data_IF_393278051267
#
_entry.id   IF_393278051267
#
_cell.length_a   1.000
_cell.length_b   1.000
_cell.length_c   1.000
_cell.angle_alpha   90.00
_cell.angle_beta   90.00
_cell.angle_gamma   90.00
#
_symmetry.space_group_name_H-M   'P 1'
#
loop_
_entity.id
_entity.type
_entity.pdbx_description
1 polymer ?
#
# COMPACT_ATOMS: atom_id res chain seq x y z
N UNK A 1 -0.08 8.08 4.67
CA UNK A 1 -0.45 9.05 3.70
C UNK A 1 0.37 9.34 2.91
N UNK A 2 0.60 9.47 1.34
CA UNK A 2 1.51 10.51 0.82
C UNK A 2 0.56 11.54 0.72
N UNK A 3 0.79 12.54 1.33
CA UNK A 3 -0.07 13.82 0.49
C UNK A 3 0.26 14.46 -0.43
N UNK A 4 1.36 14.52 -1.22
CA UNK A 4 2.14 14.82 -2.34
C UNK A 4 1.53 14.07 -3.44
N UNK A 5 1.71 12.87 -3.27
CA UNK A 5 0.88 11.94 -4.09
C UNK A 5 -0.01 11.22 -4.34
N UNK A 6 -0.96 12.11 -2.97
CA UNK A 6 -2.61 11.85 -3.26
C UNK A 6 -2.77 10.21 -3.11
N UNK A 7 -1.98 9.32 -2.35
CA UNK A 7 -1.35 8.01 -2.72
C UNK A 7 -1.80 7.24 -0.98
N UNK A 8 -2.52 6.41 -0.77
CA UNK A 8 -2.56 5.91 0.62
C UNK A 8 -2.28 4.47 0.26
N UNK A 9 -1.58 3.77 0.98
CA UNK A 9 -1.39 2.61 1.36
C UNK A 9 -2.17 2.29 2.56
N UNK A 10 -3.04 0.83 2.66
CA UNK A 10 -3.81 0.30 3.18
C UNK A 10 -3.44 -1.44 3.71
N UNK A 11 -2.93 -1.51 5.02
CA UNK A 11 -2.87 -2.81 5.31
C UNK A 11 -4.03 -3.41 5.84
N UNK A 12 -4.36 -4.98 5.77
CA UNK A 12 -5.46 -5.59 5.90
C UNK A 12 -4.94 -7.14 6.59
N UNK A 13 -5.86 -7.55 7.05
CA UNK A 13 -5.60 -8.90 7.33
C UNK A 13 -6.14 -9.59 6.10
N UNK A 14 -5.11 -10.78 5.84
CA UNK A 14 -5.52 -11.59 4.90
C UNK A 14 -6.73 -11.98 4.35
N UNK A 15 -7.22 -12.48 5.14
CA UNK A 15 -8.58 -13.05 5.47
C UNK A 15 -9.76 -11.73 4.71
N UNK A 16 -8.99 -10.68 4.23
CA UNK A 16 -10.28 -9.22 4.69
C UNK A 16 -9.52 -8.85 3.19
N UNK A 17 -8.47 -9.29 2.64
CA UNK A 17 -7.84 -8.90 1.52
C UNK A 17 -8.88 -8.82 0.23
N UNK A 18 -9.17 -10.03 0.07
CA UNK A 18 -10.43 -10.12 -1.02
C UNK A 18 -11.30 -9.38 -0.91
N UNK A 19 -11.95 -9.02 0.02
CA UNK A 19 -13.02 -8.05 0.62
C UNK A 19 -12.88 -6.89 0.12
N UNK A 20 -11.35 -6.46 0.75
CA UNK A 20 -11.21 -5.11 0.63
C UNK A 20 -10.90 -4.62 -0.96
N UNK A 21 -9.99 -5.66 -1.56
CA UNK A 21 -9.90 -5.42 -3.57
C UNK A 21 -11.54 -5.40 -3.80
N UNK A 22 -12.02 -6.68 -3.32
CA UNK A 22 -13.57 -6.26 -4.48
C UNK A 22 -13.24 -7.35 -5.46
N UNK A 23 -14.07 -7.79 -6.16
CA UNK A 23 -14.42 -8.65 -7.31
C UNK A 23 -13.86 -7.25 -8.25
N UNK A 24 -13.00 -7.84 -9.26
CA UNK A 24 -12.10 -7.55 -10.07
C UNK A 24 -11.26 -5.88 -9.88
N UNK A 25 -11.53 -5.72 -8.59
CA UNK A 25 -10.87 -4.33 -7.73
C UNK A 25 -11.62 -3.23 -7.68
N UNK A 26 -12.84 -3.87 -8.01
CA UNK A 26 -13.99 -2.51 -8.02
C UNK A 26 -14.07 -2.13 -6.77
N UNK A 27 -14.10 -2.23 -5.71
CA UNK A 27 -13.93 -1.75 -4.63
C UNK A 27 -12.83 -0.78 -4.20
N UNK A 28 -11.65 -0.69 -4.71
CA UNK A 28 -10.56 0.14 -4.65
C UNK A 28 -10.68 0.91 -5.49
N UNK A 29 -11.06 0.51 -6.60
CA UNK A 29 -11.42 1.35 -8.09
C UNK A 29 -12.38 2.57 -7.42
N UNK A 30 -13.71 2.29 -6.66
CA UNK A 30 -14.61 3.35 -6.29
C UNK A 30 -14.19 3.61 -5.47
N UNK A 31 -13.80 3.19 -4.52
CA UNK A 31 -13.50 3.83 -3.25
C UNK A 31 -12.24 5.63 -3.47
N UNK A 32 -11.62 4.57 -4.39
CA UNK A 32 -10.71 6.16 -5.24
C UNK A 32 -11.24 7.15 -6.05
N UNK A 33 -11.88 6.89 -6.96
CA UNK A 33 -12.75 7.70 -7.43
C UNK A 33 -13.45 8.50 -6.39
N UNK A 34 -13.71 7.88 -5.40
CA UNK A 34 -14.80 8.80 -4.22
C UNK A 34 -14.36 9.36 -3.61
N UNK A 35 -12.68 9.20 -3.26
CA UNK A 35 -11.94 9.96 -1.96
C UNK A 35 -10.89 10.79 -3.02
N UNK A 36 -10.58 10.62 -4.53
CA UNK A 36 -10.30 11.44 -5.14
C UNK A 36 -8.32 10.94 -4.84
N UNK A 37 -8.14 9.82 -3.95
CA UNK A 37 -6.99 9.45 -3.86
C UNK A 37 -6.61 7.88 -4.12
N UNK A 38 -5.59 7.69 -4.68
CA UNK A 38 -4.90 6.26 -5.07
C UNK A 38 -4.92 5.53 -4.17
N UNK A 39 -5.85 4.59 -3.96
CA UNK A 39 -5.29 3.54 -2.83
C UNK A 39 -5.19 2.41 -3.13
N UNK A 40 -3.75 1.95 -2.53
CA UNK A 40 -3.51 0.42 -2.12
C UNK A 40 -3.44 -0.30 -0.79
N UNK A 41 -4.05 -1.49 -1.15
CA UNK A 41 -4.31 -2.54 -0.78
C UNK A 41 -3.82 -3.86 -0.69
N UNK A 42 -3.26 -3.96 0.46
CA UNK A 42 -2.44 -5.05 0.60
C UNK A 42 -2.59 -5.78 2.24
N UNK A 43 -2.19 -6.92 2.32
CA UNK A 43 -1.66 -7.60 2.76
C UNK A 43 -0.91 -7.12 4.26
N UNK A 44 -0.97 -7.62 5.97
CA UNK A 44 -0.24 -6.70 7.00
C UNK A 44 1.06 -7.52 6.41
N UNK A 45 1.33 -8.51 6.03
CA UNK A 45 2.71 -8.85 5.94
C UNK A 45 3.20 -8.35 4.60
N UNK A 46 2.87 -8.55 3.48
CA UNK A 46 2.90 -7.17 2.64
C UNK A 46 3.86 -5.86 2.73
N UNK A 47 2.68 -5.77 3.43
CA UNK A 47 2.98 -3.99 4.56
C UNK A 47 4.31 -4.15 5.11
N UNK A 48 4.67 -5.01 5.96
CA UNK A 48 5.90 -5.60 6.70
C UNK A 48 6.85 -5.28 5.84
N UNK A 49 6.94 -5.73 4.65
CA UNK A 49 7.76 -6.66 3.90
C UNK A 49 8.39 -4.79 3.00
N UNK A 50 6.92 -4.76 2.47
CA UNK A 50 7.47 -3.41 1.91
C UNK A 50 8.49 -2.53 2.68
N UNK A 51 8.11 -2.25 3.76
CA UNK A 51 8.64 -0.90 4.93
C UNK A 51 10.52 -1.87 5.13
N UNK A 52 10.01 -2.95 5.49
CA UNK A 52 11.61 -3.72 5.37
C UNK A 52 12.60 -3.41 4.51
N UNK A 53 11.90 -3.96 2.80
CA UNK A 53 12.44 -3.54 2.18
C UNK A 53 13.28 -1.59 1.83
N UNK A 54 12.28 -1.07 1.98
CA UNK A 54 12.21 0.46 1.95
C UNK A 54 13.69 0.94 2.89
N UNK A 55 13.87 0.64 4.14
CA UNK A 55 14.75 0.35 5.18
C UNK A 55 16.04 -0.36 4.73
N UNK A 56 15.80 -1.46 4.20
CA UNK A 56 17.18 -2.09 3.31
C UNK A 56 17.72 -1.28 2.29
N UNK A 57 17.47 -0.44 1.34
CA UNK A 57 17.42 0.24 0.31
C UNK A 57 18.26 1.42 1.09
N UNK A 58 17.64 2.13 2.17
CA UNK A 58 18.17 3.25 2.14
C UNK A 58 19.49 3.11 2.91
N UNK A 59 19.44 1.93 4.15
CA UNK A 59 20.83 1.79 4.65
C UNK A 59 22.25 1.21 3.74
N UNK A 60 21.49 0.40 2.28
CA UNK A 60 22.53 -0.16 1.42
C UNK A 60 23.07 1.01 0.69
N UNK A 61 22.26 2.15 0.54
CA UNK A 61 22.83 3.70 -0.35
C UNK A 61 23.80 4.49 0.69
N UNK A 62 23.78 4.88 1.93
CA UNK A 62 23.70 5.14 2.83
C UNK A 62 25.33 5.34 3.16
N UNK A 63 25.46 3.34 3.05
CA UNK A 63 27.04 2.98 3.10
C UNK A 63 27.70 3.11 1.87
N UNK A 64 26.99 3.26 0.65
CA UNK A 64 27.88 3.40 -0.84
C UNK A 64 28.64 4.96 -0.67
N UNK A 65 28.17 5.81 -0.03
CA UNK A 65 29.10 7.33 0.14
C UNK A 65 29.92 7.33 0.92
#
# INVERSE_FOLDING_TARGET
MDEDSHTMDIAVEEENLAQAIGRNGQNVRLSSELTGWTLNVMSEEDAASKQQKGQTLLLRHLSKN
#
